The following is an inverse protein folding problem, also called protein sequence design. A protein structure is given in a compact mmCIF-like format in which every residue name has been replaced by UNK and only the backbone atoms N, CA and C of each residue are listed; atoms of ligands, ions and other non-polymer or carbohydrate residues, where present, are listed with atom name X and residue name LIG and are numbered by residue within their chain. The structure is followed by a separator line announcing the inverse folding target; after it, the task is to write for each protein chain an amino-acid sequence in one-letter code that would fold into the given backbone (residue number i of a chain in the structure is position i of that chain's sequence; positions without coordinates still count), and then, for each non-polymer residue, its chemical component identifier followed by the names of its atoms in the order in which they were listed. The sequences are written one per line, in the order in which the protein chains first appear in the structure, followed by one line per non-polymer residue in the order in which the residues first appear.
data_IF_020090558892
#
_entry.id   IF_020090558892
#
_cell.length_a   1.000
_cell.length_b   1.000
_cell.length_c   1.000
_cell.angle_alpha   90.00
_cell.angle_beta   90.00
_cell.angle_gamma   90.00
#
_symmetry.space_group_name_H-M   'P 1'
#
loop_
_entity.id
_entity.type
_entity.pdbx_description
1 polymer ?
#
# COMPACT_ATOMS: atom_id res chain seq x y z
N UNK A 1 -39.75 -52.42 19.10
CA UNK A 1 -39.75 -52.15 19.82
C UNK A 1 -38.93 -50.95 19.54
N UNK A 2 -38.46 -49.92 19.59
CA UNK A 2 -39.25 -48.73 19.21
C UNK A 2 -38.53 -47.94 20.54
N UNK A 3 -37.70 -46.86 20.89
CA UNK A 3 -37.83 -45.72 20.19
C UNK A 3 -36.57 -45.24 20.20
N UNK A 4 -36.26 -43.98 19.40
CA UNK A 4 -35.09 -42.94 19.11
C UNK A 4 -35.06 -42.04 20.20
N UNK A 5 -33.95 -41.32 19.95
CA UNK A 5 -33.01 -40.00 20.47
C UNK A 5 -32.89 -39.77 21.65
N UNK A 6 -30.94 -39.46 21.43
CA UNK A 6 -30.95 -37.99 21.29
C UNK A 6 -29.29 -37.50 20.62
N UNK A 7 -29.30 -36.51 20.01
CA UNK A 7 -28.38 -36.00 18.74
C UNK A 7 -27.66 -34.77 20.14
N UNK A 8 -26.15 -35.05 19.99
CA UNK A 8 -25.46 -34.31 19.95
C UNK A 8 -23.93 -34.47 20.23
N UNK A 9 -22.85 -34.31 19.35
CA UNK A 9 -22.41 -33.53 18.61
C UNK A 9 -20.81 -33.74 17.64
N UNK A 10 -20.72 -33.22 16.73
CA UNK A 10 -19.77 -33.24 15.48
C UNK A 10 -18.83 -32.72 16.26
N UNK A 11 -16.98 -33.55 15.91
CA UNK A 11 -16.42 -32.78 14.79
C UNK A 11 -15.37 -34.38 14.83
N UNK A 12 -15.59 -34.99 14.16
CA UNK A 12 -14.07 -35.88 13.06
C UNK A 12 -13.50 -34.82 12.21
N UNK A 13 -12.68 -33.87 12.77
CA UNK A 13 -11.68 -33.27 12.18
C UNK A 13 -9.86 -33.19 12.33
N UNK A 14 -9.35 -34.54 12.53
CA UNK A 14 -8.09 -34.59 12.30
C UNK A 14 -7.36 -34.89 10.51
N UNK A 15 -8.24 -33.62 10.13
CA UNK A 15 -7.37 -33.40 8.89
C UNK A 15 -5.73 -32.77 8.96
N UNK A 16 -5.25 -33.95 8.45
CA UNK A 16 -3.51 -33.36 8.05
C UNK A 16 -3.41 -32.64 6.97
N UNK A 17 -3.25 -31.27 7.86
CA UNK A 17 -3.15 -29.67 6.42
C UNK A 17 -2.41 -28.90 7.17
N UNK A 18 -1.30 -29.72 7.43
CA UNK A 18 0.08 -28.58 7.37
C UNK A 18 0.42 -28.26 5.74
N UNK A 19 -0.32 -27.50 5.44
CA UNK A 19 0.05 -27.25 3.91
C UNK A 19 1.33 -26.03 3.95
N UNK A 20 2.68 -26.49 3.60
CA UNK A 20 3.66 -25.72 2.99
C UNK A 20 3.00 -24.75 3.12
N UNK A 21 3.37 -23.47 4.08
CA UNK A 21 3.85 -21.89 4.22
C UNK A 21 4.24 -21.89 2.13
N UNK A 22 3.03 -21.45 1.69
CA UNK A 22 3.99 -21.11 0.25
C UNK A 22 4.97 -19.97 0.33
N UNK A 23 6.37 -20.09 0.27
CA UNK A 23 6.84 -18.97 0.32
C UNK A 23 6.41 -17.59 0.02
N UNK A 24 6.65 -16.78 0.79
CA UNK A 24 5.46 -15.57 0.74
C UNK A 24 5.99 -14.75 -0.79
N UNK A 25 5.68 -15.21 -1.78
CA UNK A 25 5.62 -14.11 -2.70
C UNK A 25 5.46 -12.55 -2.44
N UNK A 26 6.28 -11.49 -2.74
CA UNK A 26 6.24 -10.31 -2.37
C UNK A 26 5.38 -10.19 -3.58
N UNK A 27 4.27 -9.63 -3.11
CA UNK A 27 2.90 -8.99 -4.13
C UNK A 27 3.92 -8.18 -4.85
N UNK A 28 3.29 -8.61 -6.66
CA UNK A 28 3.86 -7.42 -7.73
C UNK A 28 3.29 -6.27 -7.36
N UNK A 29 3.80 -5.42 -7.82
CA UNK A 29 2.64 -3.68 -7.83
C UNK A 29 2.30 -3.68 -9.30
N UNK A 30 0.91 -4.09 -9.49
CA UNK A 30 0.44 -3.56 -10.42
C UNK A 30 0.96 -1.80 -11.35
N UNK A 31 2.01 -1.78 -11.97
CA UNK A 31 2.28 -0.91 -12.71
C UNK A 31 1.10 -0.20 -13.17
N UNK A 32 -0.29 -0.22 -13.80
CA UNK A 32 -1.12 0.23 -14.18
C UNK A 32 -2.27 0.73 -13.44
N UNK A 33 -1.69 0.69 -12.04
CA UNK A 33 -2.84 0.51 -10.84
C UNK A 33 -2.72 2.49 -10.18
N UNK A 34 -3.53 3.07 -9.52
CA UNK A 34 -3.82 3.69 -8.96
C UNK A 34 -3.76 3.34 -7.26
N UNK A 35 -2.30 3.60 -6.44
CA UNK A 35 -2.54 3.68 -4.85
C UNK A 35 -2.88 4.33 -4.41
N UNK A 36 -3.39 4.48 -3.20
CA UNK A 36 -3.18 5.37 -1.65
C UNK A 36 -2.23 4.39 -1.06
N UNK A 37 -1.34 4.98 -0.21
CA UNK A 37 -0.07 4.74 0.51
C UNK A 37 -1.02 4.88 1.75
N UNK A 38 -1.41 3.97 2.76
CA UNK A 38 -1.60 4.51 4.07
C UNK A 38 -1.20 3.88 4.86
N UNK A 39 -0.24 4.96 5.94
CA UNK A 39 0.34 4.90 6.82
C UNK A 39 -0.78 4.06 7.93
N UNK A 40 -0.44 2.86 8.53
CA UNK A 40 -0.96 1.84 9.07
C UNK A 40 -0.74 2.34 10.82
N UNK A 41 -0.14 3.10 10.76
CA UNK A 41 0.04 3.75 12.61
C UNK A 41 -0.81 4.93 12.52
N UNK A 42 -0.97 5.65 11.40
CA UNK A 42 -1.86 7.15 11.48
C UNK A 42 -2.76 6.84 10.91
N UNK A 43 -3.32 6.30 10.16
CA UNK A 43 -4.39 5.77 9.34
C UNK A 43 -4.05 7.12 8.21
N UNK A 44 -3.31 7.83 8.09
CA UNK A 44 -3.07 9.03 6.51
C UNK A 44 -2.44 8.51 5.48
N UNK A 45 -2.83 9.40 4.36
CA UNK A 45 -2.39 8.96 3.45
C UNK A 45 -1.51 9.53 2.99
N UNK A 46 -0.31 9.29 2.32
CA UNK A 46 0.74 9.83 1.28
C UNK A 46 -0.14 11.28 0.54
N UNK A 47 0.31 12.10 0.85
CA UNK A 47 -0.07 13.35 0.00
C UNK A 47 0.77 14.74 -0.49
N UNK A 48 0.49 14.93 -1.81
CA UNK A 48 1.06 16.61 -1.97
C UNK A 48 0.42 17.51 -1.83
N UNK A 49 1.02 18.22 -0.93
CA UNK A 49 0.09 19.67 -0.17
C UNK A 49 -0.11 20.52 -0.80
N UNK A 50 -1.41 20.41 -0.81
CA UNK A 50 -2.47 21.60 -1.43
C UNK A 50 -2.67 21.36 -3.04
N UNK A 51 -2.45 19.81 -3.28
CA UNK A 51 -2.96 19.70 -4.74
C UNK A 51 -1.77 20.36 -5.74
N UNK A 52 -0.36 21.03 -4.70
CA UNK A 52 0.09 21.32 -5.57
C UNK A 52 0.97 20.97 -7.16
N UNK A 53 1.30 21.69 -7.82
CA UNK A 53 1.68 21.44 -8.92
C UNK A 53 3.11 21.67 -9.56
N UNK A 54 3.60 22.86 -8.53
CA UNK A 54 4.89 23.36 -8.74
C UNK A 54 5.74 21.84 -8.10
N UNK A 55 7.23 22.62 -8.62
CA UNK A 55 8.53 21.91 -8.67
C UNK A 55 8.70 22.04 -6.56
N UNK A 56 9.25 21.11 -6.15
CA UNK A 56 9.29 21.63 -4.84
C UNK A 56 8.42 21.20 -3.65
N UNK A 57 7.03 20.94 -4.29
CA UNK A 57 6.19 20.60 -3.74
C UNK A 57 6.13 19.53 -2.47
N UNK A 58 5.39 20.13 -0.99
CA UNK A 58 6.13 19.47 0.09
C UNK A 58 5.08 18.16 -0.18
N UNK A 59 5.51 16.87 0.06
CA UNK A 59 4.87 15.61 0.41
C UNK A 59 4.86 15.29 1.84
N UNK A 60 3.56 15.21 2.15
CA UNK A 60 3.29 15.06 3.98
C UNK A 60 2.51 13.45 3.98
N UNK A 61 1.92 13.21 5.39
CA UNK A 61 1.09 12.12 5.95
C UNK A 61 -0.17 13.67 5.94
N UNK A 62 -1.49 12.80 5.16
CA UNK A 62 -2.78 14.00 5.35
C UNK A 62 -3.92 13.29 5.83
N UNK A 63 -5.29 14.05 5.95
CA UNK A 63 -6.33 13.05 6.41
C UNK A 63 -6.49 12.36 4.80
N UNK A 64 -6.78 10.64 4.88
CA UNK A 64 -7.37 10.31 3.27
C UNK A 64 -8.63 10.87 3.12
N UNK A 65 -8.39 11.81 1.69
CA UNK A 65 -9.91 11.75 0.78
C UNK A 65 -9.76 11.24 -0.24
N UNK A 66 -8.81 10.08 -0.56
CA UNK A 66 -9.20 9.47 -1.60
C UNK A 66 -9.06 10.46 -3.34
N UNK A 67 -7.95 11.86 -2.56
CA UNK A 67 -7.91 12.85 -4.08
C UNK A 67 -6.87 12.52 -4.79
N UNK A 68 -6.32 13.22 -5.74
CA UNK A 68 -5.88 13.10 -7.33
C UNK A 68 -4.08 12.87 -6.65
N UNK A 69 -4.24 14.10 -5.39
CA UNK A 69 -2.96 14.49 -4.92
C UNK A 69 -2.73 13.25 -3.62
N UNK A 70 -3.45 12.18 -3.77
CA UNK A 70 -2.95 11.04 -3.04
C UNK A 70 -3.28 9.87 -3.41
N UNK A 71 -3.29 9.78 -4.48
CA UNK A 71 -3.24 8.44 -5.62
C UNK A 71 -1.72 8.69 -6.40
N UNK A 72 -1.01 7.95 -6.59
CA UNK A 72 0.09 7.41 -6.58
C UNK A 72 0.46 6.43 -7.67
N UNK A 73 1.48 6.07 -8.63
CA UNK A 73 1.32 5.26 -9.48
C UNK A 73 2.70 4.53 -9.66
N UNK A 74 2.86 3.80 -9.20
CA UNK A 74 4.62 2.86 -9.36
C UNK A 74 4.88 2.76 -10.75
N UNK A 75 5.81 3.38 -11.31
CA UNK A 75 6.57 3.95 -12.73
C UNK A 75 8.02 2.68 -12.39
N UNK A 76 7.90 2.00 -12.76
CA UNK A 76 9.39 0.99 -13.22
C UNK A 76 10.08 1.59 -13.19
N UNK A 77 11.19 1.44 -12.86
CA UNK A 77 12.88 2.24 -13.16
C UNK A 77 13.84 1.14 -13.26
N UNK A 78 13.33 -0.32 -13.49
CA UNK A 78 14.44 -1.63 -13.58
C UNK A 78 14.86 -2.15 -12.41
N UNK A 79 15.15 -3.45 -12.01
CA UNK A 79 15.62 -3.43 -10.62
C UNK A 79 15.10 -3.80 -9.66
N UNK A 80 13.27 -4.08 -9.81
CA UNK A 80 12.79 -4.25 -8.92
C UNK A 80 12.18 -2.31 -7.70
N UNK A 81 13.21 -1.50 -9.06
CA UNK A 81 12.47 0.04 -8.06
C UNK A 81 12.01 1.05 -8.94
N UNK A 82 11.10 1.70 -8.27
CA UNK A 82 9.90 2.12 -8.91
C UNK A 82 9.63 3.83 -8.67
N UNK A 83 9.46 4.37 -8.93
CA UNK A 83 8.95 6.06 -8.59
C UNK A 83 7.77 6.12 -8.76
N UNK A 84 7.46 6.63 -7.56
CA UNK A 84 5.62 7.15 -7.50
C UNK A 84 5.90 8.20 -7.97
N UNK A 85 4.46 8.17 -9.03
CA UNK A 85 3.85 9.25 -9.84
C UNK A 85 2.53 9.36 -9.49
N UNK A 86 3.01 10.92 -8.95
CA UNK A 86 1.48 11.30 -8.80
C UNK A 86 0.17 11.51 -9.75
N UNK A 87 -1.05 11.43 -9.39
CA UNK A 87 -2.24 11.70 -10.26
C UNK A 87 -2.45 12.86 -10.77
N UNK A 88 -2.63 13.82 -9.66
CA UNK A 88 -2.65 15.63 -10.35
C UNK A 88 -1.49 15.93 -11.02
N UNK A 89 -0.63 15.89 -10.69
CA UNK A 89 0.36 16.91 -11.10
C UNK A 89 1.23 15.98 -12.40
N UNK A 90 1.56 14.42 -12.14
CA UNK A 90 1.82 14.12 -13.22
C UNK A 90 3.73 14.09 -12.92
N UNK A 91 4.18 14.33 -12.01
CA UNK A 91 5.26 14.47 -10.83
C UNK A 91 5.83 13.16 -10.08
N UNK A 92 6.56 13.09 -10.21
CA UNK A 92 7.20 12.11 -9.20
C UNK A 92 8.16 12.39 -7.87
N UNK A 93 8.05 11.84 -6.82
CA UNK A 93 8.59 12.05 -5.88
C UNK A 93 9.91 12.22 -5.60
N UNK A 94 11.15 12.93 -5.05
CA UNK A 94 12.29 13.29 -5.22
C UNK A 94 12.60 13.42 -3.62
N UNK A 95 14.05 13.30 -3.19
CA UNK A 95 14.89 13.75 -2.05
C UNK A 95 15.10 15.52 -2.47
N UNK A 96 14.76 16.38 -1.44
CA UNK A 96 15.08 17.36 -1.95
C UNK A 96 16.13 18.04 -1.73
N UNK A 97 16.55 18.65 -3.00
CA UNK A 97 18.58 19.22 -3.17
C UNK A 97 18.87 17.80 -3.44
N UNK A 98 18.80 16.93 -3.92
CA UNK A 98 19.62 15.69 -3.58
C UNK A 98 20.36 15.18 -2.28
N UNK A 99 19.81 15.61 -1.35
CA UNK A 99 20.44 15.66 0.08
C UNK A 99 20.39 13.79 0.72
N UNK A 100 21.77 13.93 1.45
CA UNK A 100 21.91 12.70 1.60
C UNK A 100 22.07 12.46 3.12
N UNK A 101 21.50 13.56 3.71
CA UNK A 101 21.17 13.34 5.19
C UNK A 101 20.14 12.97 5.66
N UNK A 102 20.18 12.43 6.95
CA UNK A 102 18.91 11.96 7.66
C UNK A 102 18.08 12.78 7.58
N UNK A 103 16.66 12.40 7.27
CA UNK A 103 15.23 13.17 7.49
C UNK A 103 15.60 14.22 6.61
N UNK A 104 16.20 14.30 5.30
CA UNK A 104 16.14 14.97 4.14
C UNK A 104 14.52 15.02 3.72
N UNK A 105 13.34 16.11 3.20
CA UNK A 105 12.34 16.42 2.98
C UNK A 105 12.33 15.67 1.48
N UNK A 106 10.98 15.49 1.57
CA UNK A 106 10.24 14.71 0.21
C UNK A 106 9.23 15.69 -0.66
N UNK A 107 10.16 15.58 -1.78
CA UNK A 107 9.17 17.08 -2.49
C UNK A 107 8.42 16.39 -4.03
N UNK A 108 7.54 17.04 -4.84
CA UNK A 108 7.35 16.13 -6.29
C UNK A 108 8.33 17.45 -7.33
#
# INVERSE_FOLDING_TARGET
MGVLAAVAAVLAALLTGLGTAGTAHAATVATNAWYVLVNRGSGKALDVSGASTADGAAVQQWTRHDGANQRFRFVDSGDGYYRLKAQHSGKVLDVYNYSTADHADIVQ
#
